data_IF_536782403843
#
_entry.id   IF_536782403843
#
_cell.length_a   1.000
_cell.length_b   1.000
_cell.length_c   1.000
_cell.angle_alpha   90.00
_cell.angle_beta   90.00
_cell.angle_gamma   90.00
#
_symmetry.space_group_name_H-M   'P 1'
#
loop_
_entity.id
_entity.type
_entity.pdbx_description
1 polymer ?
#
# COMPACT_ATOMS: atom_id res chain seq x y z
N UNK A 1 -25.49 12.18 -57.72
CA UNK A 1 -25.22 11.03 -58.00
C UNK A 1 -24.90 10.84 -59.10
N UNK A 2 -23.72 10.49 -59.52
CA UNK A 2 -22.90 9.40 -60.41
C UNK A 2 -21.62 9.27 -59.92
N UNK A 3 -21.06 7.92 -59.77
CA UNK A 3 -19.79 7.55 -59.84
C UNK A 3 -19.18 7.05 -60.84
N UNK A 4 -17.77 7.22 -60.62
CA UNK A 4 -16.53 7.04 -61.50
C UNK A 4 -15.56 6.70 -60.45
N UNK A 5 -15.60 5.33 -59.51
CA UNK A 5 -14.23 4.45 -60.61
C UNK A 5 -13.02 4.73 -60.62
N UNK A 6 -12.74 3.58 -59.59
CA UNK A 6 -11.09 3.73 -59.09
C UNK A 6 -9.92 3.31 -60.46
N UNK A 7 -8.62 3.89 -60.59
CA UNK A 7 -8.23 3.13 -61.67
C UNK A 7 -7.25 2.49 -61.01
N UNK A 8 -6.35 1.27 -61.03
CA UNK A 8 -5.56 0.62 -60.83
C UNK A 8 -3.69 0.57 -61.12
N UNK A 9 -3.51 1.64 -60.87
CA UNK A 9 -1.77 2.10 -61.44
C UNK A 9 -0.99 2.03 -60.69
N UNK A 10 -0.44 2.00 -59.24
CA UNK A 10 -0.02 3.25 -58.30
C UNK A 10 1.64 1.60 -57.28
N UNK A 11 0.43 0.45 -57.48
CA UNK A 11 1.37 -0.56 -56.21
C UNK A 11 2.02 -1.39 -57.13
N UNK A 12 2.72 -0.99 -57.98
CA UNK A 12 3.47 -1.80 -58.79
C UNK A 12 5.28 -0.65 -58.55
N UNK A 13 5.51 -0.11 -57.84
CA UNK A 13 6.81 0.75 -58.01
C UNK A 13 7.81 1.09 -56.19
N UNK A 14 7.34 -0.20 -55.59
CA UNK A 14 8.46 0.01 -54.31
C UNK A 14 9.45 -1.73 -54.35
N UNK A 15 8.98 -1.83 -55.44
CA UNK A 15 9.76 -3.92 -55.32
C UNK A 15 11.05 -4.13 -56.09
N UNK A 16 12.20 -4.44 -55.82
CA UNK A 16 12.91 -4.65 -57.35
C UNK A 16 13.97 -3.70 -57.22
N UNK A 17 15.23 -4.00 -56.36
CA UNK A 17 16.40 -3.36 -57.10
C UNK A 17 17.04 -3.35 -55.72
N UNK A 18 17.39 -4.27 -54.88
CA UNK A 18 18.37 -6.05 -55.15
C UNK A 18 19.70 -4.77 -54.36
N UNK A 19 20.50 -5.46 -53.58
CA UNK A 19 21.41 -5.43 -52.23
C UNK A 19 22.78 -5.77 -52.40
N UNK A 20 23.79 -5.57 -51.50
CA UNK A 20 25.00 -5.83 -51.35
C UNK A 20 26.16 -4.77 -51.94
N UNK A 21 26.28 -4.43 -50.65
CA UNK A 21 28.40 -4.03 -51.09
C UNK A 21 28.70 -4.12 -48.99
N UNK A 22 29.60 -5.02 -49.10
CA UNK A 22 30.20 -5.07 -47.97
C UNK A 22 31.79 -4.88 -48.13
N UNK A 23 32.57 -3.65 -47.21
CA UNK A 23 33.96 -3.62 -46.98
C UNK A 23 34.87 -3.60 -48.30
N UNK A 24 35.83 -2.56 -47.73
CA UNK A 24 37.09 -3.01 -47.87
C UNK A 24 37.70 -1.55 -47.23
N UNK A 25 38.90 -1.38 -46.42
CA UNK A 25 39.72 -0.65 -46.18
C UNK A 25 40.89 0.39 -47.14
N UNK A 26 40.91 1.33 -46.62
CA UNK A 26 42.37 2.54 -46.34
C UNK A 26 42.32 3.52 -45.48
N UNK A 27 43.63 3.42 -44.89
CA UNK A 27 43.86 4.63 -44.28
C UNK A 27 45.53 4.43 -44.34
N UNK A 28 46.42 5.74 -44.29
CA UNK A 28 46.53 6.63 -43.23
C UNK A 28 47.13 8.09 -42.96
N UNK A 29 47.49 8.60 -41.96
CA UNK A 29 48.46 9.69 -41.37
C UNK A 29 48.35 10.92 -42.00
N UNK A 30 48.63 12.27 -41.70
CA UNK A 30 49.12 12.88 -39.73
C UNK A 30 49.35 13.85 -39.99
N UNK A 31 49.56 14.70 -39.10
CA UNK A 31 50.41 15.48 -38.51
C UNK A 31 49.89 16.74 -37.77
N UNK A 32 49.75 16.69 -36.52
CA UNK A 32 50.28 17.59 -34.94
C UNK A 32 49.96 19.47 -35.57
N UNK A 33 48.77 19.80 -34.35
CA UNK A 33 49.98 21.04 -33.44
C UNK A 33 49.77 20.12 -31.87
N UNK A 34 50.14 20.26 -30.58
CA UNK A 34 50.18 19.75 -29.26
C UNK A 34 49.64 21.41 -29.09
N UNK A 35 49.45 21.83 -27.21
CA UNK A 35 49.04 20.80 -26.00
C UNK A 35 48.09 21.30 -25.88
N UNK A 36 47.66 20.82 -24.22
CA UNK A 36 48.35 20.62 -23.44
C UNK A 36 47.08 19.80 -22.23
N UNK A 37 46.86 18.34 -21.67
CA UNK A 37 46.18 18.10 -20.54
C UNK A 37 46.40 16.47 -20.19
N UNK A 38 46.95 16.34 -18.52
CA UNK A 38 47.47 14.83 -18.16
C UNK A 38 46.42 14.14 -18.09
N UNK A 39 46.66 12.79 -17.51
CA UNK A 39 45.92 11.92 -16.96
C UNK A 39 44.64 11.53 -17.33
N UNK A 40 43.92 10.66 -17.57
CA UNK A 40 44.53 9.38 -18.14
C UNK A 40 43.15 8.11 -18.49
N UNK A 41 43.98 7.49 -19.84
CA UNK A 41 43.48 6.99 -21.25
C UNK A 41 44.05 5.48 -21.47
N UNK A 42 43.10 4.75 -20.68
CA UNK A 42 43.47 3.09 -20.81
C UNK A 42 43.00 2.64 -22.04
N UNK A 43 43.30 2.77 -23.23
CA UNK A 43 42.80 1.92 -24.38
C UNK A 43 43.26 0.20 -24.23
N UNK A 44 42.55 -0.48 -24.28
CA UNK A 44 42.46 -1.17 -23.70
C UNK A 44 42.20 -2.46 -25.16
N UNK A 45 43.62 -2.76 -25.53
CA UNK A 45 43.57 -3.71 -26.95
C UNK A 45 43.42 -5.36 -26.40
N UNK A 46 42.41 -5.48 -26.29
CA UNK A 46 42.09 -6.93 -26.26
C UNK A 46 42.83 -8.03 -27.12
N UNK A 47 43.52 -8.57 -26.90
CA UNK A 47 44.45 -9.62 -27.90
C UNK A 47 43.99 -11.20 -27.61
N UNK A 48 43.36 -11.72 -26.08
CA UNK A 48 43.32 -13.16 -26.31
C UNK A 48 41.72 -13.19 -24.80
N UNK A 49 41.35 -14.28 -25.11
CA UNK A 49 40.29 -14.43 -24.23
C UNK A 49 40.72 -14.56 -22.31
N UNK A 50 42.16 -14.72 -22.41
CA UNK A 50 43.04 -14.47 -21.04
C UNK A 50 42.51 -12.98 -20.54
N UNK A 51 43.04 -12.50 -21.15
CA UNK A 51 42.67 -11.07 -20.96
C UNK A 51 41.70 -10.56 -20.39
N UNK A 52 40.24 -11.18 -21.54
CA UNK A 52 38.97 -11.10 -20.84
C UNK A 52 38.51 -11.43 -19.68
N UNK A 53 39.08 -12.97 -19.47
CA UNK A 53 38.78 -13.12 -17.82
C UNK A 53 39.52 -12.53 -16.99
N UNK A 54 41.02 -11.89 -17.47
CA UNK A 54 41.89 -10.94 -16.36
C UNK A 54 41.20 -9.58 -16.33
N UNK A 55 40.58 -9.11 -17.19
CA UNK A 55 39.81 -8.03 -17.08
C UNK A 55 38.00 -7.77 -16.54
N UNK A 56 37.76 -8.98 -16.10
CA UNK A 56 36.28 -9.67 -15.66
C UNK A 56 37.15 -9.18 -13.93
N UNK A 57 38.31 -9.97 -13.93
CA UNK A 57 38.30 -10.41 -12.36
C UNK A 57 39.36 -8.98 -11.98
N UNK A 58 39.40 -8.44 -12.85
CA UNK A 58 40.06 -6.60 -12.02
C UNK A 58 38.89 -5.65 -12.42
N UNK A 59 37.94 -5.62 -12.74
CA UNK A 59 36.77 -4.77 -12.92
C UNK A 59 35.60 -5.51 -12.11
N UNK A 60 35.78 -6.80 -11.79
CA UNK A 60 35.42 -7.19 -10.16
C UNK A 60 35.93 -5.98 -8.83
N UNK A 61 35.71 -4.67 -8.92
CA UNK A 61 35.58 -3.90 -7.74
C UNK A 61 34.17 -4.30 -7.21
N UNK A 62 34.27 -4.87 -5.62
CA UNK A 62 33.42 -5.35 -5.44
C UNK A 62 31.82 -4.87 -5.47
N UNK A 63 31.05 -5.33 -6.00
CA UNK A 63 29.50 -5.41 -5.99
C UNK A 63 29.35 -5.76 -4.91
N UNK A 64 28.97 -4.69 -3.88
CA UNK A 64 28.19 -4.98 -2.61
C UNK A 64 26.73 -5.21 -3.46
N UNK A 65 26.02 -5.95 -3.11
CA UNK A 65 24.76 -6.09 -3.48
C UNK A 65 24.48 -4.43 -2.95
N UNK A 66 23.41 -3.64 -3.67
CA UNK A 66 22.93 -2.84 -3.49
C UNK A 66 22.25 -3.04 -2.59
N UNK A 67 22.12 -2.62 -0.74
CA UNK A 67 21.66 -2.45 0.26
C UNK A 67 20.07 -2.12 -0.28
N UNK A 68 19.17 -3.43 -0.12
CA UNK A 68 17.67 -3.07 0.06
C UNK A 68 17.08 -1.79 0.53
N UNK A 69 16.52 -0.79 -0.48
CA UNK A 69 15.78 0.52 0.19
C UNK A 69 14.71 -0.46 1.58
N UNK A 70 15.48 0.16 2.91
CA UNK A 70 15.17 -0.78 3.86
C UNK A 70 13.59 -1.02 3.84
N UNK A 71 12.62 -0.08 3.25
CA UNK A 71 11.08 0.19 3.40
C UNK A 71 10.62 -0.94 2.01
N UNK A 72 11.30 -1.34 1.06
CA UNK A 72 10.91 -1.81 0.22
C UNK A 72 11.06 -3.32 0.09
N UNK A 73 11.74 -3.87 1.27
CA UNK A 73 11.81 -5.22 1.37
C UNK A 73 10.65 -5.58 2.51
N UNK A 74 10.83 -4.53 4.03
CA UNK A 74 9.62 -4.69 4.88
C UNK A 74 8.46 -5.16 4.06
N UNK A 75 7.95 -3.83 3.13
CA UNK A 75 6.38 -4.24 2.43
C UNK A 75 6.69 -5.37 1.15
N UNK A 76 7.47 -6.12 0.49
CA UNK A 76 7.76 -6.97 0.14
C UNK A 76 7.38 -8.20 0.92
N UNK A 77 7.67 -8.31 2.31
CA UNK A 77 7.55 -9.56 3.02
C UNK A 77 6.65 -9.32 3.82
N UNK A 78 5.71 -8.56 3.93
CA UNK A 78 4.42 -8.18 4.96
C UNK A 78 3.83 -8.48 3.35
N UNK A 79 4.12 -8.01 1.86
CA UNK A 79 2.99 -8.50 1.27
C UNK A 79 2.76 -9.97 1.14
N UNK A 80 3.72 -10.62 0.73
CA UNK A 80 4.49 -11.98 0.47
C UNK A 80 3.33 -13.11 2.04
N UNK A 81 3.38 -12.21 3.12
CA UNK A 81 2.15 -12.75 4.04
C UNK A 81 0.71 -12.14 4.59
N UNK A 82 0.60 -11.14 3.95
CA UNK A 82 -0.91 -10.47 2.94
C UNK A 82 -2.03 -11.64 2.48
N UNK A 83 -0.84 -11.86 1.28
CA UNK A 83 -1.28 -13.00 0.66
C UNK A 83 -1.34 -14.55 0.41
N UNK A 84 -1.08 -14.84 1.62
CA UNK A 84 -1.07 -16.21 2.30
C UNK A 84 -2.69 -16.94 1.80
N UNK A 85 -3.78 -15.98 1.68
CA UNK A 85 -5.04 -16.77 1.38
C UNK A 85 -5.17 -17.16 0.08
N UNK A 86 -4.69 -15.90 -0.82
CA UNK A 86 -4.35 -16.55 -2.14
C UNK A 86 -3.60 -17.05 -2.97
N UNK A 87 -2.47 -17.38 -2.22
CA UNK A 87 -1.70 -18.83 -2.32
C UNK A 87 -1.52 -19.89 -1.90
N UNK A 88 -2.63 -20.07 -0.73
CA UNK A 88 -2.54 -21.65 -0.23
C UNK A 88 -3.52 -22.56 -0.98
N UNK A 89 -3.49 -23.12 -1.38
CA UNK A 89 -4.24 -24.62 -1.85
C UNK A 89 -5.71 -24.76 -1.40
N UNK A 90 -5.87 -24.34 0.07
CA UNK A 90 -6.59 -25.27 0.56
C UNK A 90 -7.44 -23.71 1.11
N UNK A 91 -7.66 -22.94 1.29
CA UNK A 91 -8.09 -21.29 1.18
C UNK A 91 -9.14 -21.17 0.23
N UNK A 92 -10.08 -20.28 0.78
CA UNK A 92 -11.68 -20.06 -0.51
C UNK A 92 -11.15 -19.17 -1.54
N UNK A 93 -10.05 -18.37 -1.00
CA UNK A 93 -9.67 -17.45 -2.02
C UNK A 93 -9.01 -17.69 -2.83
N UNK A 94 -8.55 -18.83 -3.14
CA UNK A 94 -7.11 -19.48 -3.48
C UNK A 94 -7.24 -18.93 -5.26
N UNK A 95 -6.10 -18.46 -6.01
CA UNK A 95 -6.29 -18.00 -6.87
C UNK A 95 -5.42 -19.14 -8.13
N UNK A 96 -5.54 -19.96 -7.63
CA UNK A 96 -5.00 -21.34 -8.61
C UNK A 96 -3.61 -21.47 -8.80
N UNK A 97 -3.00 -22.67 -9.00
CA UNK A 97 -1.70 -23.23 -9.02
C UNK A 97 -0.57 -22.31 -9.88
N UNK A 98 -1.41 -21.95 -11.68
CA UNK A 98 -0.30 -21.24 -12.42
C UNK A 98 -0.52 -19.42 -11.98
N UNK A 99 -1.39 -18.92 -11.36
CA UNK A 99 -0.92 -17.64 -10.73
C UNK A 99 -0.44 -17.39 -9.35
N UNK A 100 -0.58 -18.29 -8.69
CA UNK A 100 0.33 -18.89 -7.57
C UNK A 100 1.91 -18.70 -8.19
N UNK A 101 2.04 -19.16 -8.89
CA UNK A 101 3.27 -19.74 -9.49
C UNK A 101 3.97 -18.10 -10.19
N UNK A 102 3.06 -17.17 -10.81
CA UNK A 102 3.39 -16.16 -10.89
C UNK A 102 3.27 -15.03 -9.91
N UNK A 103 2.78 -15.18 -9.26
CA UNK A 103 2.80 -14.02 -8.51
C UNK A 103 3.49 -14.29 -7.24
N UNK A 104 4.05 -15.95 -7.08
CA UNK A 104 5.48 -15.92 -6.13
C UNK A 104 6.51 -15.73 -6.60
N UNK A 105 6.63 -16.68 -7.96
CA UNK A 105 8.13 -16.59 -8.33
C UNK A 105 8.51 -15.32 -9.41
N UNK A 106 7.57 -14.53 -9.85
CA UNK A 106 7.77 -13.08 -10.94
C UNK A 106 7.08 -12.08 -9.72
N UNK A 107 5.82 -11.51 -9.47
CA UNK A 107 5.86 -10.27 -9.11
C UNK A 107 6.18 -10.10 -7.07
N UNK A 108 6.40 -11.02 -6.84
CA UNK A 108 6.93 -11.12 -5.51
C UNK A 108 8.28 -11.33 -5.28
N UNK A 109 9.23 -11.46 -6.82
CA UNK A 109 10.49 -11.63 -6.65
C UNK A 109 11.34 -10.29 -6.72
N UNK A 110 12.12 -10.47 -5.59
CA UNK A 110 12.86 -9.43 -4.86
C UNK A 110 14.40 -8.97 -6.14
N UNK A 111 14.46 -9.86 -6.43
CA UNK A 111 15.97 -9.38 -7.37
C UNK A 111 15.20 -8.48 -9.02
N UNK A 112 13.75 -8.97 -9.17
CA UNK A 112 13.25 -7.67 -10.55
C UNK A 112 12.66 -6.63 -9.69
N UNK A 113 12.70 -5.86 -8.73
CA UNK A 113 11.98 -5.06 -8.13
C UNK A 113 12.39 -3.72 -8.37
N UNK A 114 13.70 -3.00 -8.72
CA UNK A 114 13.97 -2.25 -9.52
C UNK A 114 13.56 -2.26 -10.99
N UNK A 115 13.27 -3.18 -11.38
CA UNK A 115 12.82 -3.29 -13.22
C UNK A 115 11.33 -2.87 -13.35
N UNK A 116 11.59 -1.72 -14.47
CA UNK A 116 10.67 -1.52 -14.76
C UNK A 116 9.16 -2.79 -15.01
N UNK A 117 7.95 -1.90 -14.89
CA UNK A 117 6.59 -3.32 -14.69
C UNK A 117 6.15 -3.28 -16.13
N UNK A 118 6.06 -4.44 -16.96
CA UNK A 118 5.59 -4.81 -18.43
C UNK A 118 4.19 -4.15 -17.90
N UNK A 119 3.45 -3.56 -18.55
CA UNK A 119 1.74 -3.10 -18.36
C UNK A 119 1.01 -4.42 -18.80
N UNK A 120 1.31 -5.45 -19.12
CA UNK A 120 0.65 -6.54 -19.58
C UNK A 120 0.85 -7.06 -18.24
N UNK A 121 1.80 -7.34 -17.42
CA UNK A 121 1.98 -7.96 -16.07
C UNK A 121 1.05 -6.66 -15.17
N UNK A 122 1.36 -5.77 -15.17
CA UNK A 122 0.48 -4.78 -14.43
C UNK A 122 -1.11 -5.05 -14.35
N UNK A 123 -1.46 -5.21 -15.55
CA UNK A 123 -2.94 -5.45 -15.55
C UNK A 123 -3.08 -7.20 -15.04
N UNK A 124 -2.05 -7.86 -15.29
CA UNK A 124 -2.54 -9.09 -14.70
C UNK A 124 -2.05 -9.64 -13.10
N UNK A 125 -1.41 -8.22 -12.87
CA UNK A 125 -1.37 -8.50 -11.58
C UNK A 125 -2.38 -7.79 -10.51
N UNK A 126 -3.02 -6.51 -11.38
CA UNK A 126 -3.99 -5.94 -10.59
C UNK A 126 -5.62 -6.90 -10.89
N UNK A 127 -5.55 -7.57 -11.99
CA UNK A 127 -6.88 -8.50 -12.46
C UNK A 127 -6.61 -9.65 -11.19
N UNK A 128 -5.63 -10.33 -11.04
CA UNK A 128 -5.50 -11.53 -9.65
C UNK A 128 -5.83 -10.97 -8.26
N UNK A 129 -5.17 -9.67 -7.79
CA UNK A 129 -4.86 -9.38 -7.12
C UNK A 129 -6.37 -8.54 -6.55
N UNK A 130 -7.13 -8.10 -7.18
CA UNK A 130 -8.50 -6.94 -7.04
C UNK A 130 -9.24 -8.31 -7.75
N UNK A 131 -9.39 -9.57 -7.85
CA UNK A 131 -9.94 -10.83 -8.45
C UNK A 131 -11.31 -9.74 -9.45
N UNK A 132 -10.70 -9.96 -10.71
CA UNK A 132 -11.27 -8.88 -11.67
C UNK A 132 -11.25 -10.16 -12.88
N UNK A 133 -12.82 -10.86 -13.06
CA UNK A 133 -12.76 -12.00 -14.08
C UNK A 133 -13.06 -11.18 -15.38
N UNK A 134 -13.39 -12.32 -16.70
CA UNK A 134 -13.11 -11.66 -17.57
C UNK A 134 -14.41 -11.30 -18.24
N UNK A 135 -15.24 -11.03 -17.29
CA UNK A 135 -16.81 -9.57 -17.18
C UNK A 135 -16.14 -8.48 -16.60
N UNK A 136 -15.22 -8.14 -15.91
CA UNK A 136 -15.28 -7.10 -15.23
C UNK A 136 -13.71 -6.32 -16.40
N UNK A 137 -13.37 -6.84 -17.15
CA UNK A 137 -12.24 -6.74 -18.21
C UNK A 137 -12.30 -5.54 -18.87
N UNK A 138 -13.60 -5.21 -18.72
CA UNK A 138 -13.95 -3.44 -19.60
C UNK A 138 -13.34 -2.57 -18.23
N UNK A 139 -13.23 -3.13 -17.33
CA UNK A 139 -13.14 -1.63 -16.17
C UNK A 139 -12.02 -1.28 -15.83
N UNK A 140 -10.82 -2.63 -16.28
CA UNK A 140 -9.40 -2.99 -16.13
C UNK A 140 -8.66 -2.75 -17.47
N UNK A 141 -9.74 -2.88 -18.49
CA UNK A 141 -8.93 -1.99 -19.93
C UNK A 141 -8.95 -0.35 -19.59
N UNK A 142 -10.35 0.23 -19.57
CA UNK A 142 -10.64 1.58 -19.33
C UNK A 142 -9.37 2.21 -18.38
N UNK A 143 -8.97 1.69 -17.27
CA UNK A 143 -8.41 2.37 -16.34
C UNK A 143 -7.42 1.94 -16.52
N UNK A 144 -6.78 1.30 -16.93
CA UNK A 144 -5.32 0.58 -17.38
C UNK A 144 -4.69 0.82 -18.27
N UNK A 145 -4.80 -0.37 -19.01
CA UNK A 145 -5.02 -0.94 -20.54
C UNK A 145 -4.39 0.23 -21.66
N UNK A 146 -5.81 1.25 -21.63
CA UNK A 146 -5.43 2.16 -22.90
C UNK A 146 -5.03 3.19 -22.46
N UNK A 147 -4.64 3.41 -21.34
CA UNK A 147 -3.35 4.15 -21.26
C UNK A 147 -2.08 4.03 -21.33
N UNK A 148 -1.52 2.80 -22.06
CA UNK A 148 0.24 1.96 -22.14
C UNK A 148 0.54 2.72 -23.36
N UNK A 149 1.63 2.57 -23.26
CA UNK A 149 2.77 2.96 -24.00
C UNK A 149 3.79 2.01 -24.07
N UNK A 150 4.42 1.40 -25.49
CA UNK A 150 5.45 0.58 -25.74
C UNK A 150 5.44 0.07 -24.49
N UNK A 151 4.28 -1.35 -23.86
CA UNK A 151 3.86 -2.30 -23.12
C UNK A 151 4.61 -1.42 -21.81
N UNK A 152 4.14 0.05 -21.31
CA UNK A 152 4.33 0.24 -19.88
C UNK A 152 3.48 1.70 -19.50
N UNK A 153 3.55 1.78 -18.42
CA UNK A 153 2.53 2.25 -17.94
C UNK A 153 3.03 3.62 -17.49
N UNK A 154 2.85 4.56 -17.44
CA UNK A 154 3.26 6.19 -16.54
C UNK A 154 2.57 6.06 -15.07
N UNK A 155 3.20 6.11 -14.27
CA UNK A 155 2.94 6.10 -12.53
C UNK A 155 1.58 6.91 -11.91
N UNK A 156 0.99 8.15 -13.01
CA UNK A 156 0.08 8.50 -12.78
C UNK A 156 -1.27 8.08 -13.40
N UNK A 157 -1.04 7.46 -14.39
CA UNK A 157 -2.38 6.30 -15.10
C UNK A 157 -2.28 5.26 -13.94
N UNK A 158 -0.96 4.49 -13.70
CA UNK A 158 -1.23 3.41 -12.87
C UNK A 158 -1.89 3.52 -11.34
N UNK A 159 -1.39 4.70 -10.95
CA UNK A 159 -2.21 5.08 -9.72
C UNK A 159 -3.75 5.31 -9.82
N UNK A 160 -3.64 6.33 -10.65
CA UNK A 160 -5.44 6.93 -10.67
C UNK A 160 -6.03 5.34 -11.40
N UNK A 161 -5.73 4.83 -12.28
CA UNK A 161 -6.27 3.51 -12.73
C UNK A 161 -6.71 2.58 -11.38
N UNK A 162 -5.56 2.22 -10.58
CA UNK A 162 -6.04 1.41 -9.35
C UNK A 162 -7.15 2.31 -8.87
N UNK A 163 -6.84 3.28 -7.97
CA UNK A 163 -8.00 3.78 -7.09
C UNK A 163 -9.45 3.42 -7.96
N UNK A 164 -9.86 3.88 -9.22
CA UNK A 164 -11.26 4.01 -9.97
C UNK A 164 -11.05 2.50 -9.79
N UNK A 165 -10.32 1.22 -9.99
CA UNK A 165 -10.59 -0.06 -9.79
C UNK A 165 -10.97 -0.45 -8.47
N UNK A 166 -10.41 0.23 -7.38
CA UNK A 166 -10.63 -0.48 -5.99
C UNK A 166 -11.87 0.46 -5.43
N UNK A 167 -12.15 1.44 -5.56
CA UNK A 167 -14.25 1.50 -5.61
C UNK A 167 -14.96 0.67 -6.10
N UNK A 168 -14.70 -0.41 -7.29
CA UNK A 168 -15.14 -1.44 -7.65
C UNK A 168 -15.23 -2.34 -6.95
N UNK A 169 -14.33 -2.16 -5.67
CA UNK A 169 -14.39 -3.53 -4.81
C UNK A 169 -14.06 -3.20 -3.24
N UNK A 170 -14.49 -2.06 -2.87
CA UNK A 170 -14.17 -1.44 -1.70
C UNK A 170 -15.28 -0.44 -1.46
N UNK A 171 -15.91 0.20 -0.36
CA UNK A 171 -16.81 1.15 -0.37
C UNK A 171 -15.90 2.48 -0.47
N UNK A 172 -14.85 2.69 -1.38
CA UNK A 172 -13.98 3.80 -1.15
C UNK A 172 -14.52 4.74 -1.80
N UNK A 173 -14.59 6.35 -1.80
CA UNK A 173 -14.92 7.19 -2.57
C UNK A 173 -13.34 8.13 -3.25
N UNK A 174 -13.81 8.49 -4.37
CA UNK A 174 -13.03 9.14 -4.95
C UNK A 174 -13.90 10.48 -5.41
N UNK A 175 -14.69 10.88 -4.58
CA UNK A 175 -15.55 12.00 -4.72
C UNK A 175 -14.50 13.14 -3.81
N UNK A 176 -14.13 14.01 -4.50
CA UNK A 176 -12.86 15.68 -3.94
C UNK A 176 -13.73 16.44 -3.04
N UNK A 177 -13.49 15.86 -1.44
CA UNK A 177 -13.62 17.30 -0.89
C UNK A 177 -12.81 18.29 -0.56
N UNK A 178 -12.58 19.25 -1.51
CA UNK A 178 -11.67 20.19 -1.61
C UNK A 178 -10.63 20.68 -0.41
N UNK A 179 -11.39 20.32 0.94
CA UNK A 179 -10.40 20.56 2.03
C UNK A 179 -9.34 19.82 2.23
N UNK A 180 -9.91 18.46 2.01
CA UNK A 180 -9.00 17.21 2.07
C UNK A 180 -8.00 18.07 0.75
N UNK A 181 -7.87 17.89 -0.27
CA UNK A 181 -7.51 18.58 -1.53
C UNK A 181 -6.05 19.70 -0.98
N UNK A 182 -7.00 20.55 -0.28
CA UNK A 182 -5.71 21.68 0.02
C UNK A 182 -4.96 21.01 1.06
N UNK A 183 -5.53 20.71 1.81
CA UNK A 183 -4.10 19.78 2.78
C UNK A 183 -3.24 19.12 1.99
N UNK A 184 -3.72 18.36 1.00
CA UNK A 184 -2.93 16.88 0.25
C UNK A 184 -1.88 18.11 -0.41
N UNK A 185 -1.78 19.57 -0.51
CA UNK A 185 -0.62 20.22 -1.26
C UNK A 185 0.97 19.77 -1.00
N UNK A 186 1.58 18.85 -0.18
CA UNK A 186 2.40 18.14 0.08
C UNK A 186 3.04 17.67 -0.92
N UNK A 187 2.28 17.17 -1.86
CA UNK A 187 3.19 16.18 -3.53
C UNK A 187 3.10 17.49 -4.32
N UNK A 188 4.85 17.78 -4.61
CA UNK A 188 4.49 18.93 -5.26
C UNK A 188 5.22 19.10 -6.65
N UNK A 189 4.94 17.77 -7.37
CA UNK A 189 5.03 17.63 -8.38
C UNK A 189 4.14 17.41 -9.95
N UNK A 190 2.69 17.40 -8.94
CA UNK A 190 1.29 17.12 -9.63
C UNK A 190 1.06 18.22 -10.28
N UNK A 191 1.81 19.59 -10.87
CA UNK A 191 1.03 20.59 -11.15
C UNK A 191 0.66 20.42 -12.64
N UNK A 192 0.96 19.79 -13.37
CA UNK A 192 0.86 19.49 -14.39
C UNK A 192 0.29 18.54 -15.37
N UNK A 193 -0.08 17.68 -13.94
CA UNK A 193 -1.51 16.99 -14.58
C UNK A 193 -2.61 17.25 -14.50
N UNK A 194 -3.31 16.22 -15.47
CA UNK A 194 -5.32 16.50 -15.82
C UNK A 194 -5.47 16.63 -14.34
N UNK A 195 -6.10 17.38 -14.04
CA UNK A 195 -6.72 17.27 -12.06
C UNK A 195 -7.42 15.69 -12.06
N UNK A 196 -7.96 15.48 -13.05
CA UNK A 196 -9.13 14.64 -12.65
C UNK A 196 -7.78 13.08 -11.91
N UNK A 197 -6.61 12.94 -12.47
CA UNK A 197 -5.91 11.65 -12.43
C UNK A 197 -5.15 12.67 -10.99
N UNK A 198 -4.49 14.01 -11.06
CA UNK A 198 -4.08 14.89 -9.56
C UNK A 198 -5.09 14.05 -8.42
N UNK A 199 -6.43 14.75 -8.62
CA UNK A 199 -7.70 14.64 -7.38
C UNK A 199 -7.43 12.53 -6.36
N UNK A 200 -7.02 11.76 -7.77
CA UNK A 200 -6.57 10.04 -7.33
C UNK A 200 -5.47 10.05 -6.80
N UNK A 201 -4.43 10.62 -7.37
CA UNK A 201 -3.00 10.56 -6.88
C UNK A 201 -3.09 11.29 -5.10
N UNK A 202 -3.75 12.67 -5.09
CA UNK A 202 -3.97 13.10 -3.52
C UNK A 202 -4.75 12.12 -2.96
N UNK A 203 -5.50 11.66 -3.31
CA UNK A 203 -6.69 11.15 -2.44
C UNK A 203 -6.01 9.58 -1.74
N UNK A 204 -5.14 9.19 -2.98
CA UNK A 204 -4.58 7.52 -2.65
C UNK A 204 -3.16 7.81 -1.47
N UNK A 205 -2.53 9.05 -1.85
CA UNK A 205 -1.40 9.69 -0.56
C UNK A 205 -2.60 9.96 0.42
N UNK A 206 -3.37 10.65 0.92
CA UNK A 206 -4.06 10.87 1.85
C UNK A 206 -4.48 9.53 2.81
N UNK A 207 -4.98 8.67 1.69
CA UNK A 207 -5.18 7.39 2.21
C UNK A 207 -4.23 5.90 2.64
N UNK A 208 -2.73 6.71 2.35
CA UNK A 208 -1.36 5.96 2.61
C UNK A 208 -1.19 4.92 1.40
N UNK A 209 -2.07 4.68 0.07
CA UNK A 209 -1.78 3.81 -1.10
C UNK A 209 -0.73 4.29 -2.11
N UNK A 210 -0.10 5.51 -1.86
CA UNK A 210 0.90 5.78 -2.52
C UNK A 210 2.12 4.74 -2.02
N UNK A 211 3.27 4.36 -3.21
CA UNK A 211 4.61 3.72 -3.03
C UNK A 211 5.26 4.31 -1.68
N UNK A 212 6.30 3.96 -1.67
CA UNK A 212 7.65 4.13 -0.42
C UNK A 212 8.57 5.11 -1.02
N UNK A 213 8.21 5.52 -2.04
CA UNK A 213 9.26 7.03 -2.52
C UNK A 213 9.05 7.88 -2.38
N UNK A 214 7.04 8.02 -2.05
CA UNK A 214 6.75 9.31 -2.07
C UNK A 214 6.44 9.49 -0.82
N UNK A 215 7.14 8.90 0.32
CA UNK A 215 7.14 9.33 1.55
C UNK A 215 8.10 10.42 1.89
N UNK A 216 9.54 9.51 1.09
CA UNK A 216 10.98 10.59 1.81
C UNK A 216 11.16 12.04 0.71
N UNK A 217 10.43 11.62 -0.37
CA UNK A 217 10.79 13.05 -1.01
C UNK A 217 10.16 13.69 -1.57
N UNK A 218 8.73 13.74 -1.00
CA UNK A 218 7.38 14.50 -1.28
C UNK A 218 6.75 14.35 -2.83
N UNK A 219 7.71 13.47 -3.70
CA UNK A 219 7.59 13.78 -5.12
C UNK A 219 7.17 12.55 -5.48
N UNK A 220 5.52 12.66 -6.33
CA UNK A 220 5.17 11.47 -7.13
C UNK A 220 5.82 11.21 -8.48
N UNK A 221 6.66 11.31 -9.21
CA UNK A 221 7.30 11.35 -10.36
C UNK A 221 6.41 10.69 -11.34
N UNK A 222 5.29 11.63 -11.70
CA UNK A 222 3.87 11.01 -12.18
C UNK A 222 4.47 10.44 -13.60
N UNK A 223 5.49 11.13 -14.81
CA UNK A 223 5.44 10.68 -16.00
C UNK A 223 6.57 9.49 -16.35
N UNK A 224 7.04 9.28 -14.81
CA UNK A 224 7.95 8.02 -15.16
C UNK A 224 7.45 6.91 -14.71
N UNK A 225 7.74 6.17 -15.21
CA UNK A 225 6.88 4.19 -15.63
C UNK A 225 7.16 3.56 -14.31
N UNK A 226 5.80 2.98 -13.97
CA UNK A 226 5.95 1.99 -12.59
C UNK A 226 7.04 1.08 -12.66
N UNK A 227 7.80 0.74 -11.97
CA UNK A 227 8.62 -0.23 -11.57
C UNK A 227 7.90 -1.55 -10.83
N UNK A 228 8.70 -2.82 -10.47
CA UNK A 228 7.62 -3.40 -9.75
C UNK A 228 7.76 -3.34 -8.32
N UNK A 229 8.84 -2.44 -7.65
CA UNK A 229 8.63 -2.08 -6.12
C UNK A 229 8.13 -1.18 -5.59
N UNK A 230 7.42 -0.41 -6.67
CA UNK A 230 6.52 0.61 -6.23
C UNK A 230 5.17 -0.24 -6.52
N UNK A 231 5.25 -1.16 -7.59
CA UNK A 231 3.64 -1.60 -7.59
C UNK A 231 3.42 -2.85 -6.32
N UNK A 232 4.68 -3.42 -5.43
CA UNK A 232 4.71 -4.52 -4.41
C UNK A 232 4.39 -3.55 -3.73
N UNK A 233 4.86 -2.07 -3.38
CA UNK A 233 4.07 -1.14 -1.86
C UNK A 233 2.75 -0.28 -1.92
N UNK A 234 2.51 0.10 -3.08
CA UNK A 234 1.04 0.31 -3.33
C UNK A 234 0.10 -0.70 -2.79
N UNK A 235 0.27 -2.17 -3.42
CA UNK A 235 -0.64 -3.60 -2.80
C UNK A 235 -0.60 -3.32 -1.79
N UNK A 236 0.94 -3.54 -0.90
CA UNK A 236 1.24 -3.77 0.50
C UNK A 236 0.37 -3.11 1.42
N UNK A 237 0.27 -1.42 1.26
CA UNK A 237 -0.13 -0.74 1.69
C UNK A 237 -1.72 -0.45 1.59
N UNK A 238 -2.48 -1.01 0.23
CA UNK A 238 -3.89 -1.12 0.19
C UNK A 238 -4.15 -2.27 1.09
N UNK A 239 -3.63 -3.77 1.05
CA UNK A 239 -4.14 -4.62 1.84
C UNK A 239 -3.67 -4.89 3.40
N UNK A 240 -3.31 -4.00 4.04
CA UNK A 240 -2.86 -3.25 5.29
C UNK A 240 -3.79 -2.84 5.57
N UNK A 241 -4.23 -1.79 4.53
CA UNK A 241 -5.32 -0.66 5.23
C UNK A 241 -6.78 -1.14 5.13
N UNK A 242 -7.23 -2.23 3.67
CA UNK A 242 -8.28 -2.56 3.58
C UNK A 242 -8.88 -4.12 3.64
N UNK A 243 -7.58 -4.59 3.68
CA UNK A 243 -7.86 -6.59 4.00
C UNK A 243 -7.93 -6.59 2.34
N UNK A 244 -8.11 -8.01 2.18
CA UNK A 244 -8.24 -8.35 0.63
C UNK A 244 -9.99 -8.42 -0.05
N UNK A 245 -10.08 -8.29 -0.87
CA UNK A 245 -11.32 -7.96 -1.54
C UNK A 245 -11.73 -8.98 -1.60
N UNK A 246 -13.37 -9.76 -1.60
CA UNK A 246 -14.20 -10.90 -1.30
C UNK A 246 -14.16 -10.60 -2.44
N UNK A 247 -14.43 -12.37 -3.31
CA UNK A 247 -14.58 -12.50 -4.48
C UNK A 247 -15.86 -11.97 -5.27
N UNK A 248 -17.20 -11.63 -4.44
CA UNK A 248 -18.32 -10.80 -4.97
C UNK A 248 -18.51 -9.62 -4.16
N UNK A 249 -18.92 -8.53 -4.35
CA UNK A 249 -19.65 -7.49 -3.05
C UNK A 249 -21.12 -7.84 -2.89
N UNK A 250 -22.00 -8.38 -3.44
CA UNK A 250 -23.50 -8.87 -3.52
C UNK A 250 -23.89 -10.43 -2.41
N UNK A 251 -22.86 -11.77 -2.64
CA UNK A 251 -23.16 -12.75 -1.33
C UNK A 251 -22.16 -12.36 -0.77
N UNK A 252 -22.51 -11.64 0.46
CA UNK A 252 -22.15 -11.73 1.98
C UNK A 252 -23.07 -11.85 2.76
N UNK A 253 -24.23 -12.80 2.90
CA UNK A 253 -25.05 -13.38 3.74
C UNK A 253 -24.70 -14.62 3.65
N UNK A 254 -24.67 -15.80 4.90
CA UNK A 254 -24.28 -16.80 5.34
C UNK A 254 -22.99 -17.49 4.63
N UNK A 255 -22.25 -17.68 5.67
CA UNK A 255 -20.79 -18.84 5.56
C UNK A 255 -21.29 -19.52 6.59
N UNK A 256 -21.23 -20.88 6.11
CA UNK A 256 -21.59 -22.03 7.23
C UNK A 256 -19.63 -22.75 7.07
N UNK A 257 -19.61 -22.80 8.41
CA UNK A 257 -18.79 -23.69 8.61
C UNK A 257 -18.33 -25.21 8.06
N UNK A 258 -17.22 -25.41 7.36
CA UNK A 258 -16.46 -26.39 8.05
C UNK A 258 -15.24 -27.27 7.32
N UNK A 259 -14.10 -26.62 7.64
CA UNK A 259 -13.04 -27.32 7.10
C UNK A 259 -11.63 -27.19 8.52
N UNK A 260 -11.03 -28.53 8.12
CA UNK A 260 -10.21 -28.96 9.96
C UNK A 260 -8.83 -28.12 9.30
N UNK A 261 -8.01 -28.07 10.79
CA UNK A 261 -6.47 -27.09 11.04
C UNK A 261 -5.80 -28.47 11.12
N UNK A 262 -4.26 -28.57 10.28
CA UNK A 262 -3.30 -29.33 10.58
C UNK A 262 -2.85 -28.08 11.12
N UNK A 263 -1.91 -27.85 12.31
CA UNK A 263 -0.94 -26.67 12.76
C UNK A 263 0.52 -27.30 12.00
N UNK A 264 1.03 -25.89 11.58
CA UNK A 264 2.58 -25.49 11.21
C UNK A 264 2.80 -24.59 12.48
N UNK A 265 3.98 -24.87 12.92
CA UNK A 265 5.02 -23.76 13.96
C UNK A 265 5.92 -23.80 13.31
N UNK A 266 6.42 -22.36 12.84
CA UNK A 266 7.63 -21.68 12.59
C UNK A 266 8.00 -20.57 14.03
N UNK A 267 9.60 -20.41 14.44
CA UNK A 267 9.97 -19.93 15.05
C UNK A 267 10.28 -18.71 14.56
N UNK A 268 10.54 -17.46 15.32
CA UNK A 268 11.01 -16.00 15.14
C UNK A 268 12.73 -15.97 14.87
N UNK A 269 13.28 -15.43 13.93
CA UNK A 269 14.84 -14.65 13.94
C UNK A 269 14.62 -13.61 14.22
N UNK A 270 14.51 -12.18 14.64
CA UNK A 270 14.14 -11.02 15.25
C UNK A 270 15.12 -10.17 14.50
N UNK A 271 14.99 -9.15 13.49
CA UNK A 271 15.30 -8.30 12.72
C UNK A 271 14.83 -7.26 12.49
N UNK A 272 14.48 -6.03 13.54
CA UNK A 272 14.08 -4.82 14.00
C UNK A 272 12.85 -4.88 13.16
N UNK A 273 11.63 -5.84 13.59
CA UNK A 273 10.26 -5.95 13.21
C UNK A 273 9.54 -4.57 12.88
N UNK A 274 9.24 -4.20 12.15
CA UNK A 274 8.48 -3.64 11.45
C UNK A 274 6.93 -3.76 12.57
N UNK A 275 6.10 -2.84 13.25
CA UNK A 275 5.34 -3.24 14.10
C UNK A 275 3.91 -3.60 13.21
N UNK A 276 3.51 -5.12 13.59
CA UNK A 276 2.66 -5.58 12.26
C UNK A 276 1.62 -5.99 12.72
N UNK A 277 0.81 -7.09 12.38
CA UNK A 277 -0.77 -7.71 12.62
C UNK A 277 -0.34 -8.57 13.62
N UNK A 278 1.05 -8.70 13.48
CA UNK A 278 1.24 -10.15 14.73
C UNK A 278 1.89 -9.26 15.60
N UNK A 279 2.52 -8.27 15.81
CA UNK A 279 2.49 -7.22 16.84
C UNK A 279 1.40 -6.71 17.60
N UNK A 280 0.50 -6.48 16.71
CA UNK A 280 -1.39 -6.34 17.04
C UNK A 280 -1.83 -7.31 18.05
N UNK A 281 -1.61 -8.69 17.29
CA UNK A 281 -2.32 -9.78 18.20
C UNK A 281 -1.52 -10.23 19.33
N UNK A 282 -0.20 -9.88 19.20
CA UNK A 282 0.78 -10.57 21.00
C UNK A 282 0.36 -9.73 21.99
N UNK A 283 0.29 -8.09 21.80
CA UNK A 283 0.47 -7.47 22.45
C UNK A 283 -1.43 -7.70 23.16
N UNK A 284 -2.48 -7.48 22.29
CA UNK A 284 -3.77 -8.11 22.74
C UNK A 284 -3.74 -8.99 23.53
N UNK A 285 -3.63 -9.94 23.05
CA UNK A 285 -2.82 -11.53 24.02
C UNK A 285 -2.36 -11.59 24.83
N UNK A 286 -1.03 -10.61 24.67
CA UNK A 286 -0.34 -10.38 26.20
C UNK A 286 -1.17 -10.03 27.09
N UNK A 287 -1.84 -8.89 27.13
CA UNK A 287 -2.51 -7.86 28.01
C UNK A 287 -4.07 -8.64 28.44
N UNK A 288 -4.64 -9.51 27.60
CA UNK A 288 -5.76 -9.77 27.92
C UNK A 288 -5.38 -11.46 29.13
N UNK A 289 -4.19 -12.14 28.51
CA UNK A 289 -3.91 -12.80 29.21
C UNK A 289 -3.22 -12.74 30.76
N UNK A 290 -2.83 -11.46 31.09
CA UNK A 290 -2.29 -11.04 32.43
C UNK A 290 -3.37 -10.67 33.01
N UNK A 291 -4.81 -9.94 32.80
CA UNK A 291 -6.68 -10.38 33.22
C UNK A 291 -6.85 -10.88 33.68
N UNK A 292 -6.45 -12.36 32.85
CA UNK A 292 -7.06 -13.62 32.72
C UNK A 292 -6.53 -14.07 34.31
N UNK A 293 -5.17 -14.03 34.48
CA UNK A 293 -4.50 -13.87 35.69
C UNK A 293 -4.63 -13.23 37.11
N UNK A 294 -5.68 -12.56 36.93
CA UNK A 294 -5.87 -11.75 38.14
C UNK A 294 -7.03 -12.40 38.95
N UNK A 295 -7.39 -10.94 40.00
CA UNK A 295 -8.57 -11.66 41.00
C UNK A 295 -8.69 -10.58 41.57
N UNK A 296 -8.46 -9.23 40.82
CA UNK A 296 -9.26 -8.14 40.77
C UNK A 296 -10.60 -7.41 40.75
N UNK A 297 -11.42 -7.30 40.64
CA UNK A 297 -12.89 -6.74 40.38
C UNK A 297 -12.52 -6.38 39.09
N UNK A 298 -12.13 -4.79 38.89
CA UNK A 298 -11.01 -3.99 37.94
C UNK A 298 -10.69 -4.95 37.09
N UNK A 299 -10.26 -5.62 37.25
CA UNK A 299 -9.52 -6.42 36.07
C UNK A 299 -10.32 -7.87 35.48
N UNK A 300 -11.17 -7.73 35.93
CA UNK A 300 -12.68 -9.04 35.84
C UNK A 300 -13.80 -8.05 34.82
N UNK A 301 -13.55 -6.79 34.90
CA UNK A 301 -14.37 -5.28 34.24
C UNK A 301 -13.68 -5.09 32.88
N UNK A 302 -12.88 -5.53 33.10
CA UNK A 302 -11.79 -4.54 32.08
C UNK A 302 -11.86 -6.00 30.89
N UNK A 303 -11.70 -6.89 31.70
CA UNK A 303 -11.80 -8.57 30.63
C UNK A 303 -13.28 -8.39 29.65
N UNK A 304 -14.35 -8.28 30.89
CA UNK A 304 -15.67 -8.47 30.36
C UNK A 304 -15.73 -7.62 29.36
N UNK A 305 -14.93 -5.98 29.12
CA UNK A 305 -15.64 -5.41 27.77
C UNK A 305 -14.94 -5.61 26.81
N UNK A 306 -13.57 -6.23 26.91
CA UNK A 306 -12.43 -6.89 25.89
C UNK A 306 -13.27 -7.99 24.90
N UNK A 307 -14.28 -8.59 26.06
CA UNK A 307 -14.88 -9.98 25.74
C UNK A 307 -16.24 -9.32 24.58
N UNK A 308 -16.61 -8.33 25.36
CA UNK A 308 -18.12 -7.42 24.40
C UNK A 308 -17.17 -6.62 23.20
N UNK A 309 -15.98 -6.55 22.85
CA UNK A 309 -15.56 -5.76 21.98
C UNK A 309 -14.99 -6.63 20.95
N UNK A 310 -14.88 -8.06 21.16
CA UNK A 310 -14.34 -9.25 20.44
C UNK A 310 -15.40 -9.92 19.82
N UNK A 311 -16.54 -9.66 20.48
CA UNK A 311 -18.04 -10.40 20.09
C UNK A 311 -18.57 -9.08 18.88
N UNK A 312 -18.56 -7.99 18.98
CA UNK A 312 -19.09 -6.81 18.28
C UNK A 312 -17.45 -6.95 16.65
N UNK A 313 -16.86 -7.12 16.87
CA UNK A 313 -15.84 -7.15 15.58
C UNK A 313 -16.23 -8.45 15.27
N UNK A 314 -16.94 -9.41 15.53
CA UNK A 314 -16.68 -10.89 15.01
C UNK A 314 -15.34 -11.68 15.15
N UNK A 315 -15.14 -11.56 16.06
CA UNK A 315 -13.30 -12.34 16.00
C UNK A 315 -13.82 -13.79 16.73
N UNK A 316 -13.63 -14.89 16.15
CA UNK A 316 -13.24 -15.97 16.57
C UNK A 316 -11.62 -16.06 16.67
N UNK A 317 -11.18 -16.64 17.79
CA UNK A 317 -9.64 -17.01 18.07
C UNK A 317 -8.80 -17.93 16.86
N UNK A 318 -9.98 -18.18 16.26
CA UNK A 318 -9.38 -19.35 14.72
C UNK A 318 -9.28 -18.80 13.73
N UNK A 319 -9.81 -17.36 13.44
CA UNK A 319 -10.03 -17.07 12.19
C UNK A 319 -8.91 -15.44 12.89
N UNK A 320 -7.62 -15.54 12.10
CA UNK A 320 -7.12 -14.32 12.77
C UNK A 320 -7.37 -12.90 12.32
N UNK A 321 -7.63 -12.20 12.81
CA UNK A 321 -8.44 -11.02 12.86
C UNK A 321 -8.67 -10.33 11.60
N UNK A 322 -10.11 -10.28 11.08
CA UNK A 322 -10.37 -9.85 10.34
C UNK A 322 -9.76 -8.12 9.66
N UNK A 323 -9.18 -8.30 8.16
CA UNK A 323 -8.55 -6.64 7.50
C UNK A 323 -9.57 -6.29 7.52
N UNK A 324 -10.96 -6.63 7.68
CA UNK A 324 -12.06 -5.73 6.74
C UNK A 324 -11.74 -4.18 7.74
N UNK A 325 -12.43 -3.64 7.01
CA UNK A 325 -12.24 -1.90 7.31
C UNK A 325 -13.23 -1.90 8.03
N UNK A 326 -12.79 -1.29 9.83
CA UNK A 326 -13.97 -1.01 10.41
C UNK A 326 -15.16 -0.20 10.40
N UNK A 327 -16.21 0.13 10.46
CA UNK A 327 -17.29 1.00 9.87
C UNK A 327 -17.75 1.80 10.78
N UNK A 328 -18.14 2.90 10.73
CA UNK A 328 -18.74 4.25 11.94
C UNK A 328 -19.82 3.52 12.30
N UNK A 329 -20.63 2.67 11.76
CA UNK A 329 -22.13 2.22 12.75
C UNK A 329 -21.47 1.32 13.89
N UNK A 330 -20.76 0.49 13.45
CA UNK A 330 -19.98 -0.46 14.21
C UNK A 330 -19.08 -0.24 15.44
N UNK A 331 -18.39 0.73 15.02
CA UNK A 331 -17.56 1.54 15.82
C UNK A 331 -18.37 2.22 16.94
N UNK A 332 -19.17 3.11 16.42
CA UNK A 332 -20.00 3.90 17.49
C UNK A 332 -20.89 2.44 18.38
N UNK A 333 -21.32 1.61 17.88
CA UNK A 333 -21.87 0.35 18.50
C UNK A 333 -21.01 -0.15 19.39
N UNK A 334 -19.51 0.00 19.58
CA UNK A 334 -18.38 -0.62 19.99
C UNK A 334 -18.60 0.24 21.32
N UNK A 335 -18.75 1.97 21.04
CA UNK A 335 -18.09 2.96 21.89
C UNK A 335 -19.41 2.76 22.63
N UNK A 336 -20.65 2.19 22.33
CA UNK A 336 -21.35 2.16 23.51
C UNK A 336 -22.07 1.34 24.04
N UNK A 337 -21.57 -0.24 23.79
CA UNK A 337 -21.95 -1.23 24.38
C UNK A 337 -20.45 -1.82 25.01
N UNK A 338 -19.34 -1.35 24.95
CA UNK A 338 -18.01 -1.65 25.28
C UNK A 338 -17.60 -0.56 26.71
N UNK A 339 -17.91 0.98 26.28
CA UNK A 339 -17.88 2.01 27.21
C UNK A 339 -19.19 2.65 27.92
N UNK A 340 -20.31 2.06 27.59
CA UNK A 340 -21.30 2.54 28.33
C UNK A 340 -22.01 3.85 27.76
N UNK A 341 -21.45 4.20 26.40
CA UNK A 341 -21.60 5.92 26.02
C UNK A 341 -23.13 5.80 25.49
N UNK A 342 -23.55 7.09 25.23
CA UNK A 342 -25.30 7.18 24.68
C UNK A 342 -24.79 7.12 23.45
N UNK A 343 -25.21 5.97 22.48
CA UNK A 343 -25.12 6.11 21.07
C UNK A 343 -25.31 7.19 20.45
N UNK A 344 -26.32 8.47 20.63
CA UNK A 344 -26.32 9.95 20.24
C UNK A 344 -25.85 10.35 20.45
N UNK A 345 -25.29 10.57 21.63
CA UNK A 345 -23.67 11.27 21.54
C UNK A 345 -22.56 11.28 20.85
N UNK A 346 -22.33 9.82 20.99
CA UNK A 346 -21.30 9.80 19.92
C UNK A 346 -21.70 9.88 18.57
N UNK A 347 -22.61 9.26 17.87
CA UNK A 347 -23.29 10.26 16.65
C UNK A 347 -22.80 11.73 16.48
N UNK A 348 -23.09 12.41 17.29
CA UNK A 348 -23.19 14.08 17.45
C UNK A 348 -21.66 14.24 17.40
N UNK A 349 -20.16 13.86 17.62
CA UNK A 349 -19.22 13.83 17.99
C UNK A 349 -18.68 13.68 16.13
N UNK A 350 -19.09 12.39 15.72
CA UNK A 350 -18.26 11.78 14.25
C UNK A 350 -18.69 12.84 13.72
N UNK A 351 -18.40 13.84 12.65
CA UNK A 351 -18.37 14.15 11.52
C UNK A 351 -19.05 13.45 9.89
N UNK A 352 -20.13 14.00 9.38
CA UNK A 352 -20.86 13.58 8.55
C UNK A 352 -19.84 12.57 7.82
N UNK A 353 -19.39 11.56 7.51
CA UNK A 353 -18.58 11.21 6.57
C UNK A 353 -19.48 10.11 5.85
N UNK A 354 -19.45 10.44 4.75
CA UNK A 354 -20.39 10.33 3.64
C UNK A 354 -20.73 8.31 3.39
N UNK A 355 -19.84 7.98 3.27
CA UNK A 355 -18.78 6.54 3.22
C UNK A 355 -18.80 5.46 4.61
N UNK A 356 -19.51 5.64 5.91
CA UNK A 356 -19.33 4.97 6.76
C UNK A 356 -17.88 4.09 7.04
N UNK A 357 -17.08 4.58 6.29
CA UNK A 357 -15.77 4.09 7.23
C UNK A 357 -15.12 4.80 8.21
N UNK A 358 -14.75 3.62 9.16
CA UNK A 358 -14.04 4.60 10.37
C UNK A 358 -12.34 4.75 10.10
N UNK A 359 -11.86 6.21 10.00
CA UNK A 359 -10.45 6.68 9.57
C UNK A 359 -9.68 7.41 11.47
N UNK A 360 -8.57 7.20 10.99
CA UNK A 360 -8.25 7.01 12.74
C UNK A 360 -7.97 9.04 13.03
N UNK A 361 -8.83 9.58 12.14
CA UNK A 361 -8.60 10.95 12.73
C UNK A 361 -9.72 11.31 13.54
N UNK A 362 -10.88 10.59 12.72
CA UNK A 362 -12.47 10.26 13.14
C UNK A 362 -12.62 9.14 14.51
N UNK A 363 -11.75 8.40 14.46
CA UNK A 363 -11.35 7.37 15.74
C UNK A 363 -11.01 8.78 16.62
N UNK A 364 -9.68 9.16 16.94
CA UNK A 364 -9.49 10.39 17.68
C UNK A 364 -10.16 11.03 17.81
N UNK A 365 -11.45 11.55 17.17
CA UNK A 365 -12.44 12.49 17.35
C UNK A 365 -13.23 11.97 18.22
N UNK A 366 -14.14 10.78 18.07
CA UNK A 366 -14.57 10.18 18.97
C UNK A 366 -14.30 9.26 20.23
N UNK A 367 -12.87 9.71 19.94
CA UNK A 367 -12.34 9.24 21.80
C UNK A 367 -11.82 10.13 22.70
N UNK A 368 -11.74 11.52 22.24
CA UNK A 368 -10.99 12.55 23.23
C UNK A 368 -12.10 13.35 23.05
N UNK A 369 -12.98 12.83 22.56
CA UNK A 369 -14.59 14.10 23.09
C UNK A 369 -14.91 13.41 24.68
N UNK A 370 -14.97 12.14 25.00
CA UNK A 370 -15.54 11.77 26.28
C UNK A 370 -14.09 11.65 27.41
N UNK A 371 -14.11 12.34 28.31
CA UNK A 371 -12.77 12.12 28.91
C UNK A 371 -12.93 11.37 29.78
N UNK A 372 -14.01 10.00 30.02
CA UNK A 372 -14.52 9.01 30.92
C UNK A 372 -13.31 7.47 30.08
N UNK A 373 -13.50 7.75 28.79
CA UNK A 373 -12.44 7.13 28.12
C UNK A 373 -11.39 7.34 28.14
N UNK A 374 -10.46 8.47 28.55
CA UNK A 374 -8.91 8.73 28.61
C UNK A 374 -8.46 8.94 30.07
N UNK A 375 -9.36 9.03 30.91
CA UNK A 375 -8.86 9.02 32.39
C UNK A 375 -8.84 10.56 32.88
N UNK A 376 -9.16 11.42 31.91
CA UNK A 376 -9.04 12.97 31.94
C UNK A 376 -10.00 13.66 32.23
N UNK A 377 -10.29 14.63 33.44
CA UNK A 377 -11.34 15.94 33.81
C UNK A 377 -12.22 16.40 33.16
N UNK A 378 -11.43 16.73 31.62
CA UNK A 378 -12.28 17.51 30.94
C UNK A 378 -11.71 17.14 29.09
N UNK A 379 -12.43 17.21 28.40
CA UNK A 379 -11.51 17.39 26.96
C UNK A 379 -11.08 18.79 26.79
N UNK A 380 -9.29 19.04 26.58
CA UNK A 380 -8.54 19.88 26.08
C UNK A 380 -7.77 20.07 25.40
N UNK A 381 -6.76 21.12 24.09
CA UNK A 381 -6.24 20.68 23.42
C UNK A 381 -4.98 20.35 24.03
N UNK A 382 -3.80 19.78 23.24
CA UNK A 382 -3.00 19.45 23.56
C UNK A 382 -1.80 20.40 23.39
N UNK A 383 -0.55 20.50 23.92
CA UNK A 383 0.44 21.05 24.07
C UNK A 383 0.66 21.24 22.31
N UNK A 384 2.38 22.66 22.65
CA UNK A 384 2.65 22.48 21.23
C UNK A 384 3.75 21.90 20.86
N UNK A 385 4.10 21.17 22.34
CA UNK A 385 5.84 20.31 21.73
C UNK A 385 4.97 18.69 21.22
N UNK A 386 3.67 18.12 21.59
CA UNK A 386 2.84 17.16 21.27
C UNK A 386 2.89 17.07 20.01
N UNK A 387 1.87 18.56 19.54
CA UNK A 387 1.48 18.76 18.33
C UNK A 387 3.19 18.53 16.97
N UNK A 388 3.86 19.22 17.89
CA UNK A 388 5.14 18.89 17.07
C UNK A 388 6.00 17.67 16.62
N UNK A 389 5.71 17.15 18.15
CA UNK A 389 6.23 15.51 17.78
C UNK A 389 5.37 14.84 17.15
N UNK A 390 3.57 15.08 16.95
CA UNK A 390 3.20 14.26 16.40
C UNK A 390 3.25 14.58 14.80
N UNK A 391 3.81 15.70 14.32
CA UNK A 391 3.80 16.31 12.83
C UNK A 391 4.99 15.89 12.46
N UNK A 392 6.06 15.55 13.72
CA UNK A 392 7.34 15.04 13.28
C UNK A 392 7.01 13.61 12.55
N UNK A 393 6.01 13.23 13.36
CA UNK A 393 6.35 11.26 13.73
C UNK A 393 5.28 10.94 12.70
N UNK A 394 4.39 11.35 11.98
CA UNK A 394 3.10 10.84 11.52
C UNK A 394 3.20 11.60 9.79
N UNK A 395 3.30 10.90 8.87
CA UNK A 395 2.80 11.15 7.39
C UNK A 395 1.76 11.86 7.58
N UNK A 396 1.87 13.36 6.51
CA UNK A 396 0.39 13.75 6.72
C UNK A 396 -0.70 14.29 7.88
N UNK A 397 0.40 14.64 9.09
CA UNK A 397 -0.59 14.70 10.50
C UNK A 397 -1.82 15.83 9.71
N UNK A 398 -0.88 17.22 9.30
CA UNK A 398 -2.37 17.90 8.82
C UNK A 398 -3.32 17.63 8.42
N UNK A 399 -3.55 17.09 7.68
CA UNK A 399 -4.68 16.26 6.60
C UNK A 399 -5.49 15.93 7.77
N UNK A 400 -5.63 15.63 9.51
CA UNK A 400 -6.47 14.95 10.07
C UNK A 400 -7.72 16.27 10.11
N UNK A 401 -8.77 15.93 10.22
CA UNK A 401 -10.29 16.80 10.34
C UNK A 401 -10.00 17.65 11.93
N UNK A 402 -9.59 16.50 12.95
CA UNK A 402 -8.91 17.41 14.32
C UNK A 402 -7.46 16.86 14.55
N UNK A 403 -7.01 18.14 14.18
CA UNK A 403 -4.84 18.24 14.63
C UNK A 403 -4.93 17.55 15.83
N UNK A 404 -5.57 18.61 17.07
CA UNK A 404 -5.60 18.37 18.54
C UNK A 404 -5.86 16.91 18.91
N UNK A 405 -7.00 16.59 19.20
CA UNK A 405 -7.48 15.15 19.57
C UNK A 405 -6.31 14.40 18.73
N UNK A 406 -6.05 14.18 17.20
CA UNK A 406 -5.23 13.46 16.81
C UNK A 406 -3.79 13.44 17.04
N UNK A 407 -3.38 14.17 17.52
CA UNK A 407 -1.92 14.40 18.49
C UNK A 407 -2.09 13.76 19.96
N UNK A 408 -3.38 13.80 20.47
CA UNK A 408 -3.69 13.53 21.51
C UNK A 408 -3.77 11.96 21.49
N UNK A 409 -4.02 11.56 20.72
CA UNK A 409 -4.00 10.06 20.41
C UNK A 409 -2.53 9.66 19.98
N UNK A 410 -1.59 10.25 19.41
CA UNK A 410 -0.64 10.25 19.88
C UNK A 410 0.32 9.97 21.06
N UNK A 411 0.19 10.90 21.81
CA UNK A 411 0.99 11.55 22.91
C UNK A 411 0.36 10.80 23.84
N UNK A 412 -0.71 10.08 23.89
CA UNK A 412 -1.78 8.99 24.75
C UNK A 412 -0.88 7.80 24.56
N UNK A 413 -0.23 7.14 23.49
CA UNK A 413 0.44 5.95 23.20
C UNK A 413 -0.89 5.22 22.38
N UNK A 414 -1.92 5.61 22.16
CA UNK A 414 -2.65 4.93 21.67
C UNK A 414 -2.69 4.36 20.27
N UNK A 415 -1.79 5.23 19.62
CA UNK A 415 -0.86 5.33 18.32
C UNK A 415 0.35 4.16 18.15
N UNK A 416 0.78 4.12 19.03
CA UNK A 416 2.22 2.83 19.60
C UNK A 416 2.41 2.05 18.73
N UNK A 417 3.51 2.14 18.04
CA UNK A 417 3.73 1.13 17.08
C UNK A 417 2.61 1.57 15.38
N UNK A 418 1.50 1.06 15.34
CA UNK A 418 0.49 1.70 14.62
C UNK A 418 1.23 2.67 13.44
N UNK A 419 1.71 3.93 13.72
CA UNK A 419 2.38 4.93 13.44
C UNK A 419 3.29 4.75 12.50
N UNK A 420 4.16 3.28 12.87
CA UNK A 420 4.79 2.84 11.85
C UNK A 420 4.86 1.61 11.05
N UNK A 421 3.58 1.69 10.65
CA UNK A 421 2.99 0.88 9.92
C UNK A 421 2.99 1.73 8.14
N UNK A 422 3.70 1.21 7.09
CA UNK A 422 4.01 1.46 5.85
C UNK A 422 2.76 2.45 5.77
N UNK A 423 2.70 3.43 5.23
CA UNK A 423 1.38 3.92 4.31
C UNK A 423 0.34 4.38 5.96
N UNK A 424 1.02 5.03 6.48
CA UNK A 424 -0.57 5.12 8.25
C UNK A 424 0.23 6.84 8.04
N UNK A 425 -0.96 7.31 8.29
CA UNK A 425 -1.61 8.66 7.73
C UNK A 425 -3.31 8.55 8.88
N UNK A 426 -3.41 10.58 9.32
CA UNK A 426 -4.62 10.59 9.80
C UNK A 426 -6.17 9.61 9.30
N UNK A 427 -5.96 9.68 7.74
CA UNK A 427 -6.80 9.68 6.95
C UNK A 427 -7.20 7.75 6.28
N UNK A 428 -6.28 6.94 7.21
CA UNK A 428 -6.22 6.03 7.07
C UNK A 428 -7.44 5.12 7.39
N UNK A 429 -7.61 3.99 7.02
CA UNK A 429 -9.00 3.47 7.49
C UNK A 429 -8.60 2.21 8.43
N UNK A 430 -8.81 2.03 9.42
CA UNK A 430 -9.35 1.53 10.71
C UNK A 430 -9.26 0.06 10.55
N UNK A 431 -8.62 -0.83 10.11
CA UNK A 431 -9.24 -2.27 10.56
C UNK A 431 -9.90 -3.10 11.73
N UNK A 432 -10.67 -4.25 11.72
CA UNK A 432 -11.09 -4.96 12.89
C UNK A 432 -9.71 -5.11 14.20
N UNK A 433 -8.71 -5.18 13.35
CA UNK A 433 -7.36 -5.69 14.69
C UNK A 433 -6.86 -4.50 15.11
N UNK A 434 -6.53 -3.71 14.38
CA UNK A 434 -6.26 -2.32 15.17
C UNK A 434 -7.26 -1.46 15.76
N UNK A 435 -8.52 -1.28 15.44
CA UNK A 435 -9.43 -1.31 16.23
C UNK A 435 -9.49 -2.07 18.01
N UNK A 436 -9.15 -3.27 17.97
CA UNK A 436 -9.54 -4.09 18.64
C UNK A 436 -8.23 -3.29 19.63
N UNK A 437 -6.96 -3.25 19.56
CA UNK A 437 -5.99 -2.49 19.76
C UNK A 437 -6.06 -0.95 20.35
N UNK A 438 -6.74 -0.36 20.03
CA UNK A 438 -7.42 0.96 20.41
C UNK A 438 -8.62 0.68 21.47
N UNK A 439 -8.91 -0.02 21.70
CA UNK A 439 -10.03 -0.58 22.36
C UNK A 439 -9.53 -0.97 23.76
N UNK A 440 -8.75 -1.96 23.62
CA UNK A 440 -8.10 -2.39 24.53
C UNK A 440 -6.56 -1.45 25.10
N UNK A 441 -6.11 -0.56 24.47
CA UNK A 441 -4.83 0.75 25.34
C UNK A 441 -6.23 1.03 25.81
N UNK A 442 -7.29 1.59 25.61
CA UNK A 442 -8.44 3.03 26.04
C UNK A 442 -8.86 2.07 27.27
N UNK A 443 -9.36 0.37 27.48
CA UNK A 443 -9.38 -0.01 28.67
C UNK A 443 -8.75 -0.75 29.26
N UNK A 444 -7.07 -0.72 29.22
CA UNK A 444 -5.99 -0.60 29.93
C UNK A 444 -5.66 0.36 30.89
N UNK A 445 -6.26 1.76 29.83
CA UNK A 445 -5.63 3.19 30.78
C UNK A 445 -7.11 3.35 32.07
N UNK A 446 -8.07 2.52 31.86
CA UNK A 446 -8.86 3.13 32.95
C UNK A 446 -8.69 2.95 34.19
#
# INVERSE_FOLDING_TARGET
>A
MKVRVINKTVLIALLVMIPVLSMLSCSPKTILSDDESDGDKYDITISSNSELLYSYKKNSVALTAEEYPSPLKKELDGLRYVLKPYLSAGNELFIGNYDKEYIENYFLNPDTSNLAMPATDWERVVRLLLVFDDENCQYVKTNITDYTIDDKIERKYALAGLMNLLALRYPLSLDADNEELQKSIVITDLETIEEKHKLLISKAYCLGFTDFSVDETRLFRPDAFLNRGEAISMFYRIFTNLGLPSANPDDSMVINDTVNTTKDTSSSDQTQEVYSVEDIISEYYYYKNSLLKSKKTADITKLEMLYRAEKILDIDNRSQFSRNTLDINTWIFILSEVFELENEQVKACIPNNKYNILTYDVAAISIFEFPNLTGEEKPGDVDEKELIAAREAIPQFDTAEDISRFARMFSSGILEGIHKIPGFTPKRPVNNAEALLIIMRIVKGL
#
